data_IF_589983966966
#
_entry.id   IF_589983966966
#
_cell.length_a   1.000
_cell.length_b   1.000
_cell.length_c   1.000
_cell.angle_alpha   90.00
_cell.angle_beta   90.00
_cell.angle_gamma   90.00
#
_symmetry.space_group_name_H-M   'P 1'
#
loop_
_entity.id
_entity.type
_entity.pdbx_description
1 polymer ?
#
# COMPACT_ATOMS: atom_id res chain seq x y z
N UNK A 1 8.32 -27.37 39.88
CA UNK A 1 9.05 -25.95 39.02
C UNK A 1 7.68 -24.72 38.49
N UNK A 2 7.53 -23.50 39.68
CA UNK A 2 6.66 -22.72 39.32
C UNK A 2 7.02 -21.56 38.40
N UNK A 3 7.24 -21.81 36.77
CA UNK A 3 7.02 -20.65 36.17
C UNK A 3 6.69 -19.07 36.61
N UNK A 4 6.81 -18.11 36.85
CA UNK A 4 6.52 -17.05 37.46
C UNK A 4 6.23 -16.06 35.92
N UNK A 5 4.60 -15.48 36.37
CA UNK A 5 4.11 -14.72 35.15
C UNK A 5 5.44 -14.01 34.46
N UNK A 6 6.26 -13.31 35.30
CA UNK A 6 7.20 -12.44 34.77
C UNK A 6 7.99 -13.08 33.43
N UNK A 7 8.31 -14.53 34.49
CA UNK A 7 9.23 -15.55 33.32
C UNK A 7 8.84 -15.76 31.68
N UNK A 8 7.40 -15.69 31.74
CA UNK A 8 6.27 -16.34 30.85
C UNK A 8 6.76 -15.06 29.97
N UNK A 9 6.56 -13.91 30.17
CA UNK A 9 6.61 -12.55 29.62
C UNK A 9 7.89 -12.06 28.96
N UNK A 10 8.82 -12.30 29.82
CA UNK A 10 10.27 -12.38 28.83
C UNK A 10 10.48 -13.17 28.42
N UNK A 11 10.07 -14.34 28.23
CA UNK A 11 10.41 -15.08 27.16
C UNK A 11 9.43 -15.00 25.94
N UNK A 12 8.13 -14.65 25.93
CA UNK A 12 7.02 -14.12 25.15
C UNK A 12 7.79 -12.79 24.51
N UNK A 13 7.90 -11.39 24.90
CA UNK A 13 9.11 -10.90 24.24
C UNK A 13 10.36 -11.11 23.63
N UNK A 14 10.91 -12.03 24.01
CA UNK A 14 12.14 -12.16 23.01
C UNK A 14 11.77 -13.21 22.04
N UNK A 15 10.88 -14.06 22.16
CA UNK A 15 10.07 -15.03 21.24
C UNK A 15 9.63 -14.21 20.38
N UNK A 16 8.66 -13.04 20.36
CA UNK A 16 8.41 -11.96 19.45
C UNK A 16 9.26 -11.04 19.07
N UNK A 17 10.63 -10.83 19.51
CA UNK A 17 11.47 -9.97 18.92
C UNK A 17 12.32 -11.02 17.96
N UNK A 18 13.12 -12.09 18.11
CA UNK A 18 13.36 -13.13 17.51
C UNK A 18 12.69 -13.51 16.47
N UNK A 19 10.92 -13.21 16.35
CA UNK A 19 10.11 -13.44 15.02
C UNK A 19 10.40 -12.63 14.02
N UNK A 20 9.91 -11.17 14.63
CA UNK A 20 10.33 -9.75 14.19
C UNK A 20 11.63 -9.52 12.84
N UNK A 21 12.46 -10.49 13.73
CA UNK A 21 13.94 -10.03 13.29
C UNK A 21 13.81 -11.29 11.87
N UNK A 22 13.56 -12.43 12.02
CA UNK A 22 13.51 -13.39 10.82
C UNK A 22 12.36 -12.95 9.90
N UNK A 23 10.95 -12.09 10.13
CA UNK A 23 9.79 -11.77 9.03
C UNK A 23 10.50 -10.50 8.26
N UNK A 24 11.07 -9.70 9.12
CA UNK A 24 12.64 -8.65 8.79
C UNK A 24 13.66 -8.96 7.65
N UNK A 25 13.64 -9.78 7.86
CA UNK A 25 14.79 -10.87 6.22
C UNK A 25 14.36 -11.31 5.45
N UNK A 26 13.13 -11.70 6.10
CA UNK A 26 11.87 -12.17 5.11
C UNK A 26 11.38 -11.47 3.72
N UNK A 27 11.14 -9.87 4.69
CA UNK A 27 10.63 -9.10 3.76
C UNK A 27 11.89 -8.69 2.79
N UNK A 28 13.10 -8.32 3.42
CA UNK A 28 14.37 -8.47 2.44
C UNK A 28 14.49 -8.72 1.20
N UNK A 29 14.50 -10.12 1.33
CA UNK A 29 14.49 -10.81 0.38
C UNK A 29 13.35 -11.16 -0.93
N UNK A 30 12.25 -11.04 0.04
CA UNK A 30 10.72 -10.68 -0.68
C UNK A 30 10.48 -9.51 -1.80
N UNK A 31 10.88 -8.11 -1.30
CA UNK A 31 11.01 -7.02 -1.37
C UNK A 31 12.49 -5.92 -1.26
N UNK A 32 13.28 -6.57 -1.70
CA UNK A 32 14.85 -6.36 -1.68
C UNK A 32 14.62 -4.42 -1.36
N UNK A 33 14.48 -4.14 -2.97
CA UNK A 33 14.30 -2.96 -3.65
C UNK A 33 13.78 -1.86 -3.01
N UNK A 34 12.35 -2.19 -2.04
CA UNK A 34 11.72 -1.46 -1.24
C UNK A 34 12.14 -1.59 0.23
N UNK A 35 13.04 -2.56 1.03
CA UNK A 35 13.21 -2.55 1.71
C UNK A 35 14.71 -2.28 1.79
N UNK A 36 15.48 -1.69 0.77
CA UNK A 36 16.45 -0.64 0.40
C UNK A 36 16.58 0.46 0.79
N UNK A 37 15.16 1.00 0.93
CA UNK A 37 14.87 2.48 0.91
C UNK A 37 14.12 2.73 2.43
N UNK A 38 14.38 1.63 2.91
CA UNK A 38 13.96 2.21 4.53
C UNK A 38 15.65 1.96 5.41
N UNK A 39 15.25 3.12 6.48
CA UNK A 39 16.17 2.53 7.57
C UNK A 39 16.28 1.69 8.12
N UNK A 40 17.68 1.59 9.49
CA UNK A 40 17.47 -0.19 9.47
C UNK A 40 16.30 0.14 11.40
N UNK A 41 16.11 0.98 11.05
CA UNK A 41 14.55 0.97 12.74
C UNK A 41 13.62 1.09 11.33
N UNK A 42 12.97 1.29 10.92
CA UNK A 42 12.23 1.71 9.67
C UNK A 42 11.31 0.04 9.29
N UNK A 43 11.91 -0.88 8.96
CA UNK A 43 11.64 -2.05 9.09
C UNK A 43 11.27 -3.02 9.48
N UNK A 44 11.87 -3.20 10.47
CA UNK A 44 11.49 -3.66 12.11
C UNK A 44 10.30 -3.33 12.69
N UNK A 45 10.01 -1.99 12.52
CA UNK A 45 8.87 -1.26 13.45
C UNK A 45 7.44 -1.24 11.94
N UNK A 46 7.93 -1.42 10.56
CA UNK A 46 6.71 -1.54 9.78
C UNK A 46 6.23 -3.74 10.01
N UNK A 47 7.30 -4.00 10.17
CA UNK A 47 7.10 -5.67 10.49
C UNK A 47 6.15 -5.82 11.89
N UNK A 48 6.38 -4.89 12.64
CA UNK A 48 5.66 -5.48 14.06
C UNK A 48 4.37 -4.58 14.27
N UNK A 49 4.52 -3.41 13.93
CA UNK A 49 3.14 -3.25 13.06
C UNK A 49 1.98 -4.44 12.20
N UNK A 50 2.50 -5.26 11.12
CA UNK A 50 2.18 -5.68 10.60
C UNK A 50 1.66 -7.40 11.42
N UNK A 51 2.46 -7.60 12.55
CA UNK A 51 2.06 -8.57 13.56
C UNK A 51 0.98 -7.95 14.27
N UNK A 52 1.03 -7.26 14.53
CA UNK A 52 -0.08 -6.63 15.54
C UNK A 52 -1.58 -6.16 14.57
N UNK A 53 -1.54 -6.06 13.41
CA UNK A 53 -2.33 -6.04 12.49
C UNK A 53 -3.11 -7.16 12.43
N UNK A 54 -2.17 -8.58 11.81
CA UNK A 54 -2.27 -9.80 11.88
C UNK A 54 -3.35 -10.15 13.21
N UNK A 55 -2.91 -9.70 13.98
CA UNK A 55 -3.39 -10.45 15.58
C UNK A 55 -5.05 -9.74 15.11
N UNK A 56 -5.40 -8.59 14.90
CA UNK A 56 -6.83 -8.14 15.01
C UNK A 56 -7.70 -9.42 14.17
N UNK A 57 -6.73 -10.11 12.84
CA UNK A 57 -8.11 -11.05 12.50
C UNK A 57 -7.49 -12.20 13.01
N UNK A 58 -6.89 -12.86 14.20
CA UNK A 58 -6.76 -13.82 14.90
C UNK A 58 -5.60 -15.04 14.10
N UNK A 59 -4.84 -14.25 13.21
CA UNK A 59 -3.60 -14.78 12.56
C UNK A 59 -2.56 -14.84 13.61
N UNK A 60 -2.33 -16.17 14.36
CA UNK A 60 -1.19 -16.27 15.40
C UNK A 60 0.05 -16.96 14.94
N UNK A 61 0.25 -17.89 13.76
CA UNK A 61 0.82 -18.79 13.11
C UNK A 61 1.75 -17.81 12.20
N UNK A 62 3.14 -18.62 12.75
CA UNK A 62 4.39 -17.79 11.73
C UNK A 62 3.82 -17.99 10.13
N UNK A 63 2.89 -18.46 9.87
CA UNK A 63 2.84 -18.74 8.18
C UNK A 63 2.12 -17.57 7.80
N UNK A 64 0.39 -18.13 8.35
CA UNK A 64 -0.13 -16.16 7.91
C UNK A 64 0.17 -15.04 8.34
N UNK A 65 0.83 -14.97 9.84
CA UNK A 65 1.69 -13.60 10.02
C UNK A 65 2.06 -13.06 9.16
N UNK A 66 3.24 -14.07 8.64
CA UNK A 66 4.33 -13.65 7.71
C UNK A 66 3.22 -13.43 5.93
N UNK A 67 2.25 -14.13 5.63
CA UNK A 67 1.71 -13.89 4.63
C UNK A 67 0.77 -12.59 4.36
N UNK A 68 0.23 -12.30 5.93
CA UNK A 68 -0.18 -10.57 5.88
C UNK A 68 0.39 -9.65 5.61
N UNK A 69 2.01 -9.95 5.90
CA UNK A 69 3.15 -8.80 5.43
C UNK A 69 3.38 -8.88 4.44
N UNK A 70 3.26 -9.84 3.38
CA UNK A 70 3.69 -9.88 2.14
C UNK A 70 2.18 -9.39 1.69
N UNK A 71 0.88 -8.78 1.92
CA UNK A 71 0.03 -8.41 1.13
C UNK A 71 0.20 -7.35 1.56
N UNK A 72 0.88 -6.52 2.81
CA UNK A 72 1.00 -5.32 2.94
C UNK A 72 2.24 -4.65 2.19
N UNK A 73 2.67 -5.15 1.51
CA UNK A 73 3.72 -5.05 0.55
C UNK A 73 3.35 -5.00 -0.76
N UNK A 74 2.75 -6.22 -1.19
CA UNK A 74 1.85 -6.32 -2.27
C UNK A 74 0.45 -5.30 -2.33
N UNK A 75 -0.24 -5.09 -1.83
CA UNK A 75 -1.73 -4.33 -1.57
C UNK A 75 -1.58 -3.35 -1.70
N UNK A 76 0.01 -2.28 -0.21
CA UNK A 76 -0.58 -1.93 0.55
C UNK A 76 -1.01 -2.01 1.77
N UNK A 77 -0.42 -1.00 2.92
CA UNK A 77 -0.77 -1.83 4.43
C UNK A 77 -1.90 -1.32 4.71
N UNK A 78 -2.88 -0.96 4.13
CA UNK A 78 -4.00 -0.89 4.38
C UNK A 78 -5.40 -1.66 3.49
N UNK A 79 -4.55 -2.48 2.76
CA UNK A 79 -5.51 -3.83 1.85
C UNK A 79 -6.30 -4.33 2.39
N UNK A 80 -6.85 -4.85 3.83
CA UNK A 80 -7.29 -5.44 5.21
C UNK A 80 -8.83 -4.30 5.02
N UNK A 81 -8.92 -3.34 4.43
CA UNK A 81 -10.12 -2.44 4.40
C UNK A 81 -10.30 -1.68 2.80
N UNK A 82 -9.20 -1.50 2.20
CA UNK A 82 -9.17 -1.07 0.92
C UNK A 82 -10.39 -1.24 0.28
N UNK A 83 -10.87 -0.14 -0.72
CA UNK A 83 -12.19 -0.06 -1.53
C UNK A 83 -11.52 -0.94 -2.88
N UNK A 84 -10.20 -1.14 -3.17
CA UNK A 84 -9.77 -1.64 -4.35
C UNK A 84 -9.67 -3.21 -4.09
N UNK A 85 -9.96 -3.74 -2.92
CA UNK A 85 -9.62 -5.09 -2.88
C UNK A 85 -10.66 -5.64 -1.56
N UNK A 86 -12.40 -5.92 -1.65
CA UNK A 86 -12.70 -5.60 -0.76
C UNK A 86 -12.95 -7.24 -1.12
N UNK A 87 -12.94 -8.54 -1.67
CA UNK A 87 -12.23 -9.87 -1.36
C UNK A 87 -11.67 -10.13 -0.58
N UNK A 88 -10.39 -8.93 -0.25
CA UNK A 88 -9.65 -9.91 0.98
C UNK A 88 -10.36 -9.44 2.43
N UNK A 89 -11.02 -8.58 2.82
CA UNK A 89 -11.67 -7.89 3.99
C UNK A 89 -12.31 -9.09 4.01
N UNK A 90 -13.56 -9.25 3.29
CA UNK A 90 -14.12 -10.57 3.38
C UNK A 90 -13.43 -11.99 3.72
N UNK A 91 -12.72 -12.33 2.82
CA UNK A 91 -12.09 -13.83 3.45
C UNK A 91 -11.09 -13.51 5.14
N UNK A 92 -10.74 -12.48 5.26
CA UNK A 92 -10.26 -12.11 6.38
C UNK A 92 -11.53 -12.80 7.43
N UNK A 93 -12.45 -12.28 7.06
CA UNK A 93 -13.43 -11.62 8.51
C UNK A 93 -14.31 -12.80 8.37
N UNK A 94 -13.74 -14.49 8.09
CA UNK A 94 -14.40 -15.49 8.02
C UNK A 94 -13.92 -16.53 8.72
N UNK A 95 -13.66 -16.11 9.97
CA UNK A 95 -12.91 -16.69 11.18
C UNK A 95 -13.91 -17.05 11.98
N UNK A 96 -15.15 -17.24 11.94
CA UNK A 96 -16.51 -18.19 12.52
C UNK A 96 -16.60 -19.32 11.51
N UNK A 97 -16.15 -19.24 10.20
CA UNK A 97 -16.11 -20.37 9.21
C UNK A 97 -14.90 -20.99 8.71
N UNK A 98 -13.49 -20.32 8.59
CA UNK A 98 -12.33 -20.81 8.35
C UNK A 98 -11.23 -20.62 9.49
N UNK A 99 -10.58 -21.62 9.67
CA UNK A 99 -9.24 -21.65 10.33
C UNK A 99 -8.38 -20.28 9.69
N UNK A 100 -7.50 -20.01 10.26
CA UNK A 100 -6.44 -19.01 9.82
C UNK A 100 -5.72 -19.23 8.41
N UNK A 101 -5.15 -21.16 8.36
CA UNK A 101 -4.64 -21.49 7.45
C UNK A 101 -5.51 -21.46 5.91
N UNK A 102 -6.77 -22.01 6.22
CA UNK A 102 -7.72 -21.73 4.91
C UNK A 102 -7.90 -20.50 4.45
N UNK A 103 -8.17 -19.65 5.42
CA UNK A 103 -8.45 -17.81 4.94
C UNK A 103 -7.26 -17.42 4.38
N UNK A 104 -5.87 -17.78 4.77
CA UNK A 104 -4.96 -17.50 3.89
C UNK A 104 -4.73 -18.36 2.38
N UNK A 105 -4.69 -19.03 2.36
CA UNK A 105 -4.87 -19.96 1.18
C UNK A 105 -5.85 -19.31 0.16
N UNK A 106 -6.57 -19.43 0.65
CA UNK A 106 -8.23 -18.91 0.02
C UNK A 106 -7.41 -17.15 -0.10
N UNK A 107 -7.15 -16.50 0.31
CA UNK A 107 -6.44 -15.20 0.13
C UNK A 107 -5.70 -15.01 -0.84
N UNK A 108 -4.20 -16.14 -0.92
CA UNK A 108 -3.71 -16.70 -1.91
C UNK A 108 -3.90 -16.93 -2.83
N UNK A 109 -4.70 -17.94 -3.08
CA UNK A 109 -5.66 -18.35 -4.65
C UNK A 109 -5.89 -16.96 -5.10
N UNK A 110 -7.06 -15.95 -4.44
CA UNK A 110 -7.68 -15.03 -5.34
C UNK A 110 -6.47 -13.73 -5.22
N UNK A 111 -5.40 -13.80 -4.99
CA UNK A 111 -3.91 -12.82 -4.80
C UNK A 111 -3.91 -13.54 -6.53
N UNK A 112 -3.28 -14.63 -6.75
CA UNK A 112 -2.65 -15.24 -7.40
C UNK A 112 -3.66 -14.82 -8.98
N UNK A 113 -5.01 -14.91 -8.51
CA UNK A 113 -5.72 -14.86 -9.93
C UNK A 113 -5.97 -13.12 -10.06
N UNK A 114 -6.34 -12.73 -8.94
CA UNK A 114 -6.06 -11.31 -9.55
C UNK A 114 -4.77 -10.55 -10.03
N UNK A 115 -3.65 -10.56 -9.57
CA UNK A 115 -2.71 -10.04 -10.23
C UNK A 115 -2.25 -10.42 -11.68
N UNK A 116 -2.29 -12.25 -11.96
CA UNK A 116 -2.20 -12.70 -13.00
C UNK A 116 -3.64 -11.60 -14.00
N UNK A 117 -4.42 -11.25 -13.85
CA UNK A 117 -5.34 -10.72 -14.57
C UNK A 117 -4.81 -8.88 -14.51
N UNK A 118 -4.47 -8.54 -13.55
CA UNK A 118 -4.04 -7.04 -13.66
C UNK A 118 -3.10 -7.10 -13.81
N UNK A 119 -2.14 -7.62 -13.19
CA UNK A 119 -0.36 -6.66 -13.29
C UNK A 119 -0.35 -7.78 -14.69
N UNK A 120 -0.70 -8.98 -14.93
CA UNK A 120 -0.23 -9.74 -16.30
C UNK A 120 0.83 -10.41 -16.43
N UNK A 121 1.47 -10.97 -17.15
CA UNK A 121 3.17 -11.90 -16.66
C UNK A 121 4.08 -11.22 -16.80
N UNK A 122 4.81 -11.19 -15.66
CA UNK A 122 5.59 -9.92 -15.10
C UNK A 122 5.85 -8.93 -15.00
N UNK A 123 4.54 -8.28 -14.41
CA UNK A 123 4.38 -7.32 -14.30
C UNK A 123 4.00 -6.22 -15.56
N UNK A 124 3.72 -6.94 -16.70
CA UNK A 124 3.75 -6.13 -17.94
C UNK A 124 2.84 -5.15 -17.91
N UNK A 125 1.69 -5.51 -17.32
CA UNK A 125 0.19 -3.98 -17.35
C UNK A 125 0.74 -3.24 -16.55
N UNK A 126 1.23 -3.70 -15.17
CA UNK A 126 1.47 -2.18 -14.21
C UNK A 126 2.56 -1.80 -14.48
N UNK A 127 3.82 -1.98 -15.22
CA UNK A 127 4.97 -1.66 -15.38
C UNK A 127 4.49 -0.52 -16.43
N UNK A 128 3.68 -1.00 -17.60
CA UNK A 128 3.74 0.18 -18.97
C UNK A 128 2.09 0.79 -18.04
N UNK A 129 1.39 0.64 -17.05
CA UNK A 129 0.49 1.96 -16.41
C UNK A 129 1.31 2.69 -15.63
N UNK A 130 2.51 2.16 -15.05
CA UNK A 130 3.20 3.39 -14.42
C UNK A 130 4.71 4.33 -15.23
N UNK A 131 4.58 3.37 -16.53
CA UNK A 131 5.16 4.56 -17.18
C UNK A 131 4.13 5.47 -17.75
N UNK A 132 3.45 5.41 -18.10
CA UNK A 132 2.03 5.76 -18.17
C UNK A 132 2.07 7.39 -18.12
N UNK A 133 1.69 6.56 -16.54
CA UNK A 133 1.29 7.95 -15.40
C UNK A 133 2.25 8.76 -15.45
N UNK A 134 3.50 8.18 -15.09
CA UNK A 134 5.05 9.31 -15.01
C UNK A 134 5.03 10.54 -16.23
N UNK A 135 4.72 9.86 -17.36
CA UNK A 135 4.52 10.68 -18.22
C UNK A 135 3.57 11.55 -18.48
N UNK A 136 3.03 11.09 -18.13
CA UNK A 136 1.26 12.37 -18.30
C UNK A 136 1.61 13.41 -16.85
N UNK A 137 2.22 13.12 -15.72
CA UNK A 137 2.75 13.75 -14.61
C UNK A 137 3.48 14.34 -14.79
N UNK A 138 4.25 14.46 -15.90
CA UNK A 138 5.60 15.20 -16.36
C UNK A 138 4.90 15.75 -17.46
N UNK A 139 3.86 15.69 -18.29
CA UNK A 139 3.81 16.61 -19.32
C UNK A 139 2.44 17.57 -18.37
N UNK A 140 2.26 17.74 -17.36
CA UNK A 140 1.53 18.81 -16.45
C UNK A 140 0.09 18.33 -16.51
N UNK A 141 -0.53 17.34 -16.45
CA UNK A 141 -2.08 16.73 -16.37
C UNK A 141 -2.95 17.97 -15.97
N UNK A 142 -3.64 18.74 -16.77
CA UNK A 142 -4.26 20.07 -15.77
C UNK A 142 -5.69 18.95 -15.60
N UNK A 143 -5.69 19.26 -14.38
CA UNK A 143 -7.41 18.82 -13.06
C UNK A 143 -8.22 20.90 -13.06
N UNK A 144 -9.01 20.34 -12.75
CA UNK A 144 -10.08 21.04 -12.56
C UNK A 144 -11.18 20.73 -12.07
N UNK A 145 -11.67 21.74 -10.62
CA UNK A 145 -12.41 20.87 -9.30
C UNK A 145 -13.78 20.65 -9.97
N UNK A 146 -14.62 21.23 -10.86
CA UNK A 146 -15.95 21.19 -10.96
C UNK A 146 -16.30 19.55 -12.02
N UNK A 147 -14.91 19.10 -12.45
CA UNK A 147 -15.49 17.72 -12.96
C UNK A 147 -13.97 16.94 -12.70
N UNK A 148 -13.71 16.96 -11.22
CA UNK A 148 -12.42 16.44 -10.66
C UNK A 148 -12.43 14.88 -10.89
N UNK A 149 -13.08 14.56 -10.13
CA UNK A 149 -13.55 12.95 -9.94
C UNK A 149 -13.75 12.05 -11.64
N UNK A 150 -14.30 13.07 -12.60
CA UNK A 150 -14.46 12.55 -13.68
C UNK A 150 -13.23 12.05 -14.95
N UNK A 151 -12.47 13.22 -14.59
CA UNK A 151 -11.20 13.31 -14.91
C UNK A 151 -9.79 12.13 -14.26
N UNK A 152 -10.20 12.10 -13.30
CA UNK A 152 -9.27 11.07 -12.09
C UNK A 152 -9.95 9.54 -12.73
N UNK A 153 -11.34 9.25 -12.62
CA UNK A 153 -11.44 8.33 -13.58
C UNK A 153 -11.07 7.93 -14.55
N UNK A 154 -11.33 8.69 -15.75
CA UNK A 154 -10.84 8.60 -16.97
C UNK A 154 -8.91 8.33 -16.78
N UNK A 155 -8.54 8.99 -16.61
CA UNK A 155 -6.84 9.12 -16.09
C UNK A 155 -6.87 7.35 -15.80
N UNK A 156 -7.63 7.15 -14.71
CA UNK A 156 -7.36 5.17 -14.35
C UNK A 156 -8.20 4.18 -15.66
N UNK A 157 -9.25 4.21 -15.84
CA UNK A 157 -8.89 3.57 -16.74
C UNK A 157 -8.29 4.13 -17.92
N UNK A 158 -7.77 4.87 -18.42
CA UNK A 158 -6.87 4.91 -19.39
C UNK A 158 -5.26 3.97 -19.16
N UNK A 159 -4.91 4.49 -18.11
CA UNK A 159 -3.42 3.72 -17.54
C UNK A 159 -3.66 2.48 -17.14
N UNK A 160 -4.57 2.45 -16.20
CA UNK A 160 -4.43 0.75 -16.09
C UNK A 160 -5.81 0.02 -15.81
N UNK A 161 -6.43 -0.12 -17.30
CA UNK A 161 -7.45 -0.57 -18.01
C UNK A 161 -8.20 -1.75 -17.35
N UNK A 162 -7.31 -3.05 -16.53
CA UNK A 162 -7.68 -4.34 -15.89
C UNK A 162 -7.97 -3.73 -14.83
N UNK A 163 -6.95 -3.16 -14.09
CA UNK A 163 -7.18 -2.67 -12.71
C UNK A 163 -8.46 -1.61 -12.09
N UNK A 164 -8.91 -1.19 -13.05
CA UNK A 164 -10.18 -0.02 -13.34
C UNK A 164 -11.48 -1.33 -13.40
N UNK A 165 -11.13 -2.12 -14.31
CA UNK A 165 -12.39 -3.02 -14.77
C UNK A 165 -12.53 -4.04 -13.43
N UNK A 166 -11.30 -4.31 -12.65
CA UNK A 166 -11.34 -5.28 -11.70
C UNK A 166 -11.94 -5.01 -10.32
N UNK A 167 -11.74 -3.01 -10.20
CA UNK A 167 -12.08 -2.37 -8.69
C UNK A 167 -13.50 -2.35 -8.78
N UNK A 168 -13.57 -1.75 -10.28
CA UNK A 168 -14.80 -1.03 -10.69
C UNK A 168 -15.11 0.27 -9.96
N UNK A 169 -16.03 0.83 -10.95
CA UNK A 169 -16.16 2.90 -10.76
C UNK A 169 -16.73 2.94 -9.24
N UNK A 170 -17.74 2.16 -9.41
CA UNK A 170 -18.58 2.71 -7.78
C UNK A 170 -17.75 2.37 -6.47
N UNK A 171 -16.31 1.24 -6.24
CA UNK A 171 -15.32 1.50 -5.41
C UNK A 171 -14.21 2.79 -6.02
N UNK A 172 -13.87 2.79 -7.02
CA UNK A 172 -12.90 3.46 -7.33
C UNK A 172 -13.58 5.43 -7.25
N UNK A 173 -14.94 5.32 -6.74
CA UNK A 173 -15.52 6.81 -6.50
C UNK A 173 -15.65 7.12 -4.77
N UNK A 174 -15.83 5.63 -4.06
CA UNK A 174 -15.35 5.37 -3.06
C UNK A 174 -13.98 6.22 -2.37
N UNK A 175 -12.78 5.26 -3.09
CA UNK A 175 -11.53 6.10 -2.92
C UNK A 175 -11.69 7.29 -3.52
N UNK A 176 -11.73 7.88 -4.25
CA UNK A 176 -11.75 9.71 -4.93
C UNK A 176 -12.24 10.37 -3.78
N UNK A 177 -13.61 10.14 -3.30
CA UNK A 177 -14.10 10.84 -2.11
C UNK A 177 -13.55 11.15 -1.00
N UNK A 178 -13.20 9.74 -0.40
CA UNK A 178 -12.51 9.51 1.15
C UNK A 178 -10.52 10.30 0.68
N UNK A 179 -9.91 10.43 -0.72
CA UNK A 179 -8.73 10.63 -0.68
C UNK A 179 -9.26 12.44 -1.13
N UNK A 180 -10.43 12.79 -1.64
CA UNK A 180 -10.49 14.16 -1.59
C UNK A 180 -11.03 14.82 0.10
N UNK A 181 -11.89 13.91 0.85
CA UNK A 181 -11.90 14.73 1.83
C UNK A 181 -10.53 14.60 2.85
N UNK A 182 -9.63 13.40 2.72
CA UNK A 182 -7.94 13.49 3.47
C UNK A 182 -7.35 14.61 3.10
N UNK A 183 -7.37 14.97 1.25
CA UNK A 183 -6.86 16.07 0.81
C UNK A 183 -7.41 17.70 1.49
N UNK A 184 -8.86 17.75 1.18
CA UNK A 184 -9.02 18.95 1.39
C UNK A 184 -9.18 19.33 3.17
N UNK A 185 -9.41 18.24 4.10
CA UNK A 185 -9.66 18.67 5.60
C UNK A 185 -8.25 18.58 6.58
N UNK A 186 -7.46 17.33 6.30
CA UNK A 186 -6.24 17.11 7.23
C UNK A 186 -5.35 17.70 6.35
N UNK A 187 -5.00 17.63 5.01
CA UNK A 187 -3.60 18.17 4.25
C UNK A 187 -4.19 19.79 3.93
N UNK A 188 -5.24 20.11 4.17
CA UNK A 188 -5.78 21.73 3.49
C UNK A 188 -5.47 21.99 2.03
N UNK A 189 -5.20 20.86 1.30
CA UNK A 189 -5.10 21.05 -0.10
C UNK A 189 -5.88 22.08 -1.01
N UNK A 190 -5.78 22.95 -1.53
CA UNK A 190 -7.01 23.96 -2.16
C UNK A 190 -6.59 23.62 -3.65
N UNK A 191 -5.65 23.11 -4.47
CA UNK A 191 -5.38 22.94 -5.82
C UNK A 191 -6.19 21.72 -6.33
N UNK A 192 -7.01 21.47 -7.36
CA UNK A 192 -7.47 20.66 -8.16
C UNK A 192 -6.77 19.34 -8.32
N UNK A 193 -5.09 19.98 -8.08
CA UNK A 193 -4.39 18.81 -9.06
C UNK A 193 -3.90 18.02 -7.53
N UNK A 194 -3.28 18.93 -6.54
CA UNK A 194 -3.10 18.82 -5.64
C UNK A 194 -3.97 17.51 -4.73
N UNK A 195 -5.22 17.72 -5.34
CA UNK A 195 -6.40 16.75 -4.50
C UNK A 195 -6.33 15.48 -5.64
N UNK A 196 -6.31 15.85 -6.70
CA UNK A 196 -6.01 14.51 -7.46
C UNK A 196 -4.91 13.90 -7.08
N UNK A 197 -3.42 14.33 -6.64
CA UNK A 197 -2.35 13.62 -6.43
C UNK A 197 -2.78 12.74 -5.54
N UNK A 198 -3.59 12.80 -4.45
CA UNK A 198 -4.07 11.94 -2.96
C UNK A 198 -4.67 10.34 -3.77
N UNK A 199 -5.71 10.85 -4.80
CA UNK A 199 -6.71 9.80 -4.90
C UNK A 199 -5.56 8.93 -6.03
N UNK A 200 -4.91 9.72 -7.22
CA UNK A 200 -3.61 9.00 -7.88
C UNK A 200 -2.75 7.97 -6.79
N UNK A 201 -2.27 8.62 -5.70
CA UNK A 201 -1.43 7.97 -4.87
C UNK A 201 -2.33 6.66 -4.47
N UNK A 202 -3.34 6.65 -3.70
CA UNK A 202 -4.01 5.59 -3.34
C UNK A 202 -4.70 4.74 -4.18
N UNK A 203 -4.56 4.74 -5.68
CA UNK A 203 -4.65 4.12 -6.58
C UNK A 203 -3.61 3.37 -7.11
N UNK A 204 -2.35 3.97 -6.90
CA UNK A 204 -0.83 3.25 -7.01
C UNK A 204 -0.77 2.43 -5.67
N UNK A 205 -0.53 3.01 -4.94
CA UNK A 205 0.18 2.95 -3.22
C UNK A 205 -0.96 1.56 -2.51
N UNK A 206 -2.28 1.91 -2.55
CA UNK A 206 -3.42 1.70 -1.69
C UNK A 206 -3.91 3.03 -0.74
N UNK A 207 -5.04 3.19 -0.19
CA UNK A 207 -5.67 3.96 -0.08
C UNK A 207 -5.16 4.52 1.50
N UNK A 208 -4.32 3.68 2.00
CA UNK A 208 -3.84 4.21 3.22
C UNK A 208 -2.05 4.33 2.85
N UNK A 209 -1.78 5.13 1.70
CA UNK A 209 -0.68 5.22 1.62
C UNK A 209 -0.25 6.50 2.35
N UNK A 210 -0.68 7.16 2.81
CA UNK A 210 -0.14 8.29 3.88
C UNK A 210 0.15 7.78 5.17
N UNK A 211 -0.19 6.97 5.24
CA UNK A 211 0.23 6.36 6.38
C UNK A 211 0.95 5.07 6.66
N UNK A 212 1.59 4.31 5.66
CA UNK A 212 2.39 3.01 4.86
C UNK A 212 3.62 2.92 5.53
N UNK A 213 4.01 1.97 6.52
CA UNK A 213 5.02 2.17 7.05
C UNK A 213 6.47 1.88 6.40
N UNK A 214 5.81 0.79 5.10
CA UNK A 214 6.92 0.45 3.91
C UNK A 214 7.11 1.34 3.04
N UNK A 215 6.35 3.14 3.63
CA UNK A 215 6.51 3.81 2.71
C UNK A 215 6.87 5.21 3.82
N UNK A 216 7.72 5.48 4.42
CA UNK A 216 7.40 5.83 5.31
C UNK A 216 7.71 7.38 4.82
N UNK A 217 8.59 7.57 3.26
CA UNK A 217 8.84 8.76 2.89
C UNK A 217 7.48 9.40 2.06
N UNK A 218 6.18 8.96 2.21
CA UNK A 218 5.32 9.74 2.04
C UNK A 218 4.62 10.31 3.06
N UNK A 219 4.76 9.32 4.21
CA UNK A 219 4.06 10.65 5.19
C UNK A 219 5.17 11.22 5.35
N UNK A 220 6.81 11.23 5.80
CA UNK A 220 7.41 12.15 6.43
C UNK A 220 7.13 13.73 5.30
N UNK A 221 6.47 13.55 3.88
CA UNK A 221 6.52 14.59 2.92
C UNK A 221 4.99 14.89 3.64
N UNK A 222 4.29 14.62 3.81
CA UNK A 222 2.59 14.93 3.98
C UNK A 222 2.92 15.70 5.57
N UNK A 223 3.48 15.33 6.40
CA UNK A 223 3.92 15.79 7.90
C UNK A 223 4.91 17.40 7.46
N UNK A 224 5.50 17.31 6.73
CA UNK A 224 6.49 18.42 6.97
C UNK A 224 5.89 19.80 7.22
N UNK A 225 6.25 20.70 7.76
CA UNK A 225 6.02 21.62 8.18
C UNK A 225 7.19 22.59 7.38
N UNK A 226 7.94 22.34 6.36
CA UNK A 226 8.53 23.32 5.72
C UNK A 226 8.42 24.11 4.48
N UNK A 227 7.14 23.86 4.08
CA UNK A 227 6.75 24.40 2.76
C UNK A 227 5.40 25.72 3.36
N UNK A 228 5.60 26.68 2.15
CA UNK A 228 5.02 27.90 2.84
C UNK A 228 3.73 28.09 2.53
N UNK A 229 2.93 27.04 1.43
CA UNK A 229 1.63 26.52 1.26
C UNK A 229 1.68 25.20 1.44
N UNK A 230 -0.10 25.03 1.53
CA UNK A 230 -0.30 23.07 1.65
C UNK A 230 -0.27 22.74 0.40
N UNK A 231 0.06 23.29 -0.66
CA UNK A 231 -0.10 22.91 -2.47
C UNK A 231 1.09 22.47 -2.48
N UNK A 232 2.03 23.29 -1.98
CA UNK A 232 4.08 22.94 -2.70
C UNK A 232 4.32 21.62 -1.78
N UNK A 233 3.40 21.17 -0.63
CA UNK A 233 3.89 19.60 0.10
C UNK A 233 3.30 19.13 -1.29
N UNK A 234 1.86 19.25 -1.57
CA UNK A 234 1.56 17.90 -2.86
C UNK A 234 2.99 17.93 -4.13
N UNK A 235 3.36 19.64 -4.13
CA UNK A 235 4.28 18.82 -5.47
C UNK A 235 5.69 18.21 -4.95
N UNK A 236 5.68 18.73 -4.10
CA UNK A 236 7.29 17.41 -3.40
C UNK A 236 6.77 16.35 -3.30
N UNK A 237 5.50 15.96 -2.66
CA UNK A 237 4.87 14.35 -2.69
C UNK A 237 5.15 14.07 -4.55
N UNK A 238 4.48 14.76 -4.78
CA UNK A 238 4.54 14.24 -6.94
C UNK A 238 5.93 14.10 -7.49
N UNK A 239 7.20 15.17 -6.75
CA UNK A 239 8.47 15.34 -7.51
C UNK A 239 8.81 13.80 -6.78
N UNK A 240 8.83 13.64 -5.66
CA UNK A 240 9.28 12.18 -4.97
C UNK A 240 8.66 11.35 -5.41
N UNK A 241 7.02 10.93 -5.61
CA UNK A 241 6.55 9.59 -6.47
C UNK A 241 7.49 9.21 -7.61
N UNK A 242 7.47 10.60 -8.44
CA UNK A 242 8.17 10.52 -9.65
C UNK A 242 9.81 9.77 -9.66
N UNK A 243 10.11 10.07 -8.70
CA UNK A 243 11.40 9.63 -8.29
C UNK A 243 11.75 8.08 -8.03
N UNK A 244 10.71 7.73 -7.30
CA UNK A 244 10.30 7.16 -6.96
C UNK A 244 9.72 5.71 -8.17
N UNK A 245 9.18 6.16 -9.05
CA UNK A 245 8.40 5.45 -10.26
C UNK A 245 9.99 4.98 -11.07
N UNK A 246 10.70 6.05 -11.06
CA UNK A 246 12.05 6.13 -12.43
C UNK A 246 13.09 4.82 -11.53
N UNK A 247 13.12 4.55 -10.26
CA UNK A 247 13.79 3.71 -9.30
C UNK A 247 13.11 2.05 -10.30
N UNK A 248 11.62 1.99 -9.37
CA UNK A 248 10.75 1.09 -9.77
C UNK A 248 10.83 0.29 -11.47
N UNK A 249 10.66 1.20 -12.39
CA UNK A 249 10.78 1.11 -13.55
C UNK A 249 12.30 1.14 -13.90
N UNK A 250 13.39 1.13 -13.35
CA UNK A 250 14.68 1.06 -13.68
C UNK A 250 15.18 -0.56 -13.49
N UNK A 251 14.79 -0.52 -12.00
CA UNK A 251 15.08 -2.03 -11.18
C UNK A 251 14.24 -3.10 -12.36
N UNK A 252 13.12 -2.97 -12.49
CA UNK A 252 12.50 -3.77 -13.03
C UNK A 252 12.84 -4.19 -14.69
N UNK A 253 13.70 -3.04 -15.59
CA UNK A 253 14.61 -3.62 -16.41
C UNK A 253 15.26 -4.15 -16.62
N UNK A 254 16.67 -4.15 -15.14
CA UNK A 254 18.19 -4.64 -15.08
C UNK A 254 17.50 -5.80 -14.46
N UNK A 255 16.67 -6.30 -13.72
CA UNK A 255 15.78 -7.54 -13.25
C UNK A 255 15.55 -8.65 -14.52
N UNK A 256 15.48 -8.50 -16.12
CA UNK A 256 15.03 -9.07 -16.88
C UNK A 256 16.16 -9.76 -17.69
#
# INVERSE_FOLDING_TARGET
MIIREAQIKELEEAALGSFVIELAEHCKEFSPDLCKTLDQDQLPRAVTQGVDRADIYGLNLRGPVRFYIDLMIVFGSGFDNDPQYPWIAEELAKDEEMDQLERTEAIHTKSQDYLEYVDGPDNVHTLKALEELSVRMRSGIKFQHQNLDRHVLQLFSEVHPRKYERTGEAALRGLLDEERTRGQEEYRFEEARSIALMSIMGFAFGHHFHSDPFLPWISRTLDSKDFETPDKKAEDLERRALIWLDAVLKNAKEGK
#
